data_IF_478246881406
#
_entry.id   IF_478246881406
#
_cell.length_a   1.000
_cell.length_b   1.000
_cell.length_c   1.000
_cell.angle_alpha   90.00
_cell.angle_beta   90.00
_cell.angle_gamma   90.00
#
_symmetry.space_group_name_H-M   'P 1'
#
loop_
_entity.id
_entity.type
_entity.pdbx_description
1 polymer ?
#
# COMPACT_ATOMS: atom_id res chain seq x y z
N UNK A 1 32.97 41.71 -15.01
CA UNK A 1 32.34 40.94 -16.09
C UNK A 1 32.33 39.80 -15.99
N UNK A 2 31.41 38.74 -15.47
CA UNK A 2 30.92 37.35 -15.37
C UNK A 2 30.81 36.81 -16.60
N UNK A 3 31.43 36.03 -17.60
CA UNK A 3 31.35 36.03 -19.33
C UNK A 3 30.33 35.40 -19.42
N UNK A 4 29.15 35.97 -20.61
CA UNK A 4 28.03 35.14 -21.11
C UNK A 4 27.93 34.03 -20.87
N UNK A 5 29.42 33.14 -21.18
CA UNK A 5 29.79 31.65 -21.89
C UNK A 5 29.08 31.15 -20.54
N UNK A 6 28.84 31.52 -19.20
CA UNK A 6 28.76 30.60 -18.15
C UNK A 6 26.77 30.39 -17.53
N UNK A 7 26.22 31.33 -18.47
CA UNK A 7 24.98 30.97 -18.26
C UNK A 7 24.40 30.40 -19.36
N UNK A 8 24.99 30.09 -20.36
CA UNK A 8 24.64 29.06 -21.52
C UNK A 8 24.71 28.03 -21.01
N UNK A 9 26.17 27.58 -20.60
CA UNK A 9 26.41 26.45 -20.35
C UNK A 9 24.94 25.11 -18.59
N UNK A 10 24.81 26.08 -17.81
CA UNK A 10 23.82 25.89 -16.83
C UNK A 10 22.64 25.34 -17.42
N UNK A 11 22.34 26.11 -18.37
CA UNK A 11 20.90 25.81 -19.02
C UNK A 11 21.19 24.50 -19.55
N UNK A 12 21.93 24.48 -20.76
CA UNK A 12 22.26 23.11 -21.56
C UNK A 12 22.48 22.24 -21.07
N UNK A 13 23.46 21.94 -19.59
CA UNK A 13 23.43 20.94 -18.80
C UNK A 13 22.10 20.37 -17.79
N UNK A 14 21.57 21.53 -17.67
CA UNK A 14 19.81 21.50 -16.78
C UNK A 14 19.21 20.17 -17.65
N UNK A 15 19.24 20.55 -19.76
CA UNK A 15 18.24 19.88 -19.98
C UNK A 15 18.56 19.07 -20.76
N UNK A 16 20.35 18.80 -20.68
CA UNK A 16 20.77 17.43 -20.82
C UNK A 16 20.52 16.22 -19.88
N UNK A 17 20.57 16.89 -18.45
CA UNK A 17 19.84 16.13 -17.30
C UNK A 17 18.15 15.82 -17.38
N UNK A 18 17.51 16.58 -17.52
CA UNK A 18 16.24 16.69 -17.94
C UNK A 18 16.05 15.46 -19.03
N UNK A 19 16.41 15.80 -20.06
CA UNK A 19 16.21 14.94 -21.40
C UNK A 19 17.14 13.27 -21.27
N UNK A 20 18.50 13.23 -20.50
CA UNK A 20 19.02 11.95 -19.91
C UNK A 20 17.75 11.09 -18.74
N UNK A 21 17.08 11.91 -18.31
CA UNK A 21 15.90 11.44 -17.35
C UNK A 21 14.64 10.72 -18.21
N UNK A 22 14.62 11.66 -19.37
CA UNK A 22 13.49 11.17 -20.33
C UNK A 22 13.63 10.59 -20.79
N UNK A 23 14.83 9.98 -21.48
CA UNK A 23 15.32 8.91 -22.74
C UNK A 23 15.95 7.58 -22.14
N UNK A 24 15.41 7.12 -21.21
CA UNK A 24 16.23 5.81 -20.64
C UNK A 24 15.86 5.38 -19.52
N UNK A 25 15.04 5.39 -19.02
CA UNK A 25 13.61 5.16 -18.22
C UNK A 25 13.40 3.48 -19.02
N UNK A 26 13.84 2.46 -19.07
CA UNK A 26 13.38 1.43 -19.50
C UNK A 26 11.71 1.00 -19.32
N UNK A 27 10.97 0.89 -19.73
CA UNK A 27 9.77 0.36 -19.28
C UNK A 27 9.21 -1.11 -18.56
N UNK A 28 9.08 -0.64 -17.72
CA UNK A 28 8.82 -1.94 -16.29
C UNK A 28 7.77 -3.22 -17.08
N UNK A 29 8.45 -4.34 -16.56
CA UNK A 29 7.72 -5.68 -17.51
C UNK A 29 6.90 -6.13 -16.72
N UNK A 30 6.93 -5.68 -15.36
CA UNK A 30 6.44 -5.96 -14.21
C UNK A 30 5.34 -4.54 -13.37
N UNK A 31 4.48 -4.75 -12.95
CA UNK A 31 3.77 -3.80 -12.32
C UNK A 31 3.30 -4.29 -11.03
N UNK A 32 3.82 -4.13 -9.89
CA UNK A 32 3.69 -4.62 -8.64
C UNK A 32 2.42 -3.95 -7.66
N UNK A 33 1.31 -4.39 -7.10
CA UNK A 33 0.78 -3.40 -6.44
C UNK A 33 0.40 -3.75 -4.94
N UNK A 34 0.48 -3.31 -4.02
CA UNK A 34 -0.07 -3.17 -2.86
C UNK A 34 -1.75 -3.42 -3.34
N UNK A 35 -2.98 -3.84 -2.26
CA UNK A 35 -4.14 -3.95 -2.47
C UNK A 35 -4.60 -3.12 -1.64
N UNK A 36 -5.33 -2.75 -0.75
CA UNK A 36 -5.46 -1.98 0.32
C UNK A 36 -4.97 -0.66 0.27
N UNK A 37 -5.75 0.29 -0.03
CA UNK A 37 -5.27 2.10 -0.13
C UNK A 37 -4.72 2.38 -2.00
N UNK A 38 -4.83 1.57 -2.43
CA UNK A 38 -4.44 1.24 -3.49
C UNK A 38 -5.29 0.52 -4.40
N UNK A 39 -5.62 -0.55 -4.83
CA UNK A 39 -6.55 -1.07 -5.81
C UNK A 39 -8.19 -0.77 -4.96
N UNK A 40 -8.18 -0.63 -4.20
CA UNK A 40 -9.10 -0.68 -2.81
C UNK A 40 -9.14 0.35 -1.88
N UNK A 41 -10.45 0.60 -1.36
CA UNK A 41 -10.30 1.79 -0.07
C UNK A 41 -9.39 1.62 0.78
N UNK A 42 -8.57 2.23 1.27
CA UNK A 42 -7.79 2.33 2.50
C UNK A 42 -8.43 2.23 3.90
N UNK A 43 -7.92 1.58 4.83
CA UNK A 43 -8.83 1.21 5.92
C UNK A 43 -8.11 2.30 7.11
N UNK A 44 -6.72 2.95 6.40
CA UNK A 44 -6.65 3.91 7.54
C UNK A 44 -7.78 5.10 7.35
N UNK A 45 -8.80 5.53 6.93
CA UNK A 45 -9.52 6.41 6.73
C UNK A 45 -10.52 5.85 7.93
N UNK A 46 -10.84 4.63 7.83
CA UNK A 46 -11.10 3.90 9.32
C UNK A 46 -10.86 4.09 10.57
N UNK A 47 -9.41 4.08 10.55
CA UNK A 47 -8.48 4.02 11.62
C UNK A 47 -8.40 5.44 12.02
N UNK A 48 -8.27 6.19 11.30
CA UNK A 48 -8.71 8.30 11.72
C UNK A 48 -10.09 8.41 12.20
N UNK A 49 -11.13 7.75 11.24
CA UNK A 49 -12.65 8.30 12.24
C UNK A 49 -13.01 7.66 13.26
N UNK A 50 -12.40 6.55 13.84
CA UNK A 50 -12.70 5.98 15.11
C UNK A 50 -11.70 6.56 15.74
N UNK A 51 -10.51 6.82 15.61
CA UNK A 51 -9.64 7.93 16.29
C UNK A 51 -10.24 8.85 16.85
N UNK A 52 -10.49 9.76 15.91
CA UNK A 52 -11.32 11.41 16.28
C UNK A 52 -12.43 10.99 16.38
N UNK A 53 -13.18 10.06 16.71
CA UNK A 53 -14.57 9.83 17.10
C UNK A 53 -14.43 9.56 18.78
N UNK A 54 -13.13 8.69 19.12
CA UNK A 54 -13.13 8.29 20.92
C UNK A 54 -12.06 10.01 21.35
N UNK A 55 -11.76 10.98 20.37
CA UNK A 55 -11.21 12.21 20.90
C UNK A 55 -9.71 11.67 20.92
N UNK A 56 -9.52 10.42 20.33
CA UNK A 56 -7.60 10.05 20.69
C UNK A 56 -7.05 10.91 19.50
N UNK A 57 -6.00 11.64 19.55
CA UNK A 57 -5.01 12.20 18.86
C UNK A 57 -4.53 10.93 17.53
N UNK A 58 -4.68 11.75 16.02
CA UNK A 58 -4.49 10.72 15.12
C UNK A 58 -3.33 10.03 15.26
N UNK A 59 -3.43 8.79 14.50
CA UNK A 59 -1.96 7.77 14.61
C UNK A 59 -1.99 6.71 15.76
N UNK A 60 -2.68 7.21 16.73
CA UNK A 60 -1.95 6.00 17.78
C UNK A 60 -2.22 4.34 17.42
N UNK A 61 -3.35 3.80 16.40
CA UNK A 61 -3.39 2.28 16.30
C UNK A 61 -2.31 2.46 15.38
N UNK A 62 -1.83 2.62 14.59
CA UNK A 62 -1.03 2.53 13.29
C UNK A 62 0.34 2.47 14.44
N UNK A 63 0.36 3.69 15.32
CA UNK A 63 1.83 4.06 16.30
C UNK A 63 1.77 2.36 16.90
N UNK A 64 0.35 2.13 17.73
CA UNK A 64 0.92 0.35 18.45
C UNK A 64 0.91 -0.29 17.77
N UNK A 65 -0.13 -0.79 16.67
CA UNK A 65 0.14 -1.71 15.41
C UNK A 65 2.07 -1.84 15.48
N UNK A 66 2.82 -0.85 14.59
CA UNK A 66 4.41 -0.47 14.28
C UNK A 66 5.15 -0.52 15.43
N UNK A 67 4.72 -0.07 16.73
CA UNK A 67 5.78 -0.54 17.85
C UNK A 67 5.70 -1.97 18.24
N UNK A 68 4.65 -2.77 18.16
CA UNK A 68 4.65 -4.36 18.35
C UNK A 68 5.41 -5.40 17.03
N UNK A 69 5.80 -4.33 16.28
CA UNK A 69 6.46 -5.20 15.35
C UNK A 69 7.58 -6.48 15.96
N UNK A 70 7.84 -7.35 15.30
CA UNK A 70 7.14 -8.41 14.46
C UNK A 70 5.93 -9.15 14.82
N UNK A 71 5.91 -8.95 16.21
CA UNK A 71 5.15 -10.30 16.94
C UNK A 71 4.08 -9.48 17.66
N UNK A 72 3.37 -8.21 17.18
CA UNK A 72 2.20 -8.28 17.60
C UNK A 72 0.98 -9.26 16.99
N UNK A 73 0.00 -9.28 17.49
CA UNK A 73 -1.25 -9.54 17.26
C UNK A 73 -1.73 -9.17 15.48
N UNK A 74 -1.86 -8.41 15.37
CA UNK A 74 -1.92 -7.54 14.05
C UNK A 74 -0.64 -8.27 12.91
N UNK A 75 0.49 -8.79 13.24
CA UNK A 75 1.91 -8.60 12.56
C UNK A 75 1.36 -10.21 12.43
N UNK A 76 1.53 -11.05 13.84
CA UNK A 76 0.99 -12.30 13.75
C UNK A 76 -0.03 -12.91 12.49
N UNK A 77 -1.37 -12.32 12.77
CA UNK A 77 -2.51 -12.64 11.84
C UNK A 77 -2.27 -12.31 10.43
N UNK A 78 -1.67 -10.88 9.89
CA UNK A 78 -1.14 -10.70 8.76
C UNK A 78 -0.23 -11.68 8.29
N UNK A 79 0.40 -12.80 8.85
CA UNK A 79 1.14 -13.96 8.73
C UNK A 79 0.93 -14.71 8.61
N UNK A 80 -0.48 -15.09 8.79
CA UNK A 80 -1.40 -16.61 9.01
C UNK A 80 -0.71 -17.19 10.03
N UNK A 81 -0.37 -16.50 11.16
CA UNK A 81 0.57 -17.57 12.15
C UNK A 81 -0.01 -17.81 13.09
N UNK A 82 -1.62 -17.31 13.34
CA UNK A 82 -2.48 -17.29 14.13
C UNK A 82 -3.95 -17.25 13.38
N UNK A 83 -4.99 -17.63 13.54
CA UNK A 83 -6.19 -18.12 13.11
C UNK A 83 -6.69 -16.10 13.41
N UNK A 84 -8.24 -15.72 12.89
CA UNK A 84 -8.82 -14.86 13.14
C UNK A 84 -10.08 -15.79 13.83
N UNK A 85 -9.65 -15.21 15.43
CA UNK A 85 -11.11 -15.49 16.68
C UNK A 85 -10.87 -14.94 17.85
N UNK A 86 -11.54 -15.33 18.85
CA UNK A 86 -11.70 -14.18 20.21
C UNK A 86 -10.24 -14.09 20.79
N UNK A 87 -9.15 -14.96 20.66
CA UNK A 87 -7.75 -14.88 21.17
C UNK A 87 -7.19 -14.13 20.61
N UNK A 88 -7.24 -14.13 18.84
CA UNK A 88 -6.30 -12.69 18.34
C UNK A 88 -7.20 -11.28 18.60
N UNK A 89 -8.47 -11.38 18.58
CA UNK A 89 -9.35 -10.24 19.53
C UNK A 89 -8.83 -9.64 20.88
N UNK A 90 -8.35 -10.18 21.77
CA UNK A 90 -8.39 -10.30 22.70
C UNK A 90 -6.60 -9.68 22.71
N UNK A 91 -5.58 -10.21 22.17
CA UNK A 91 -4.75 -9.84 22.00
C UNK A 91 -4.34 -8.70 21.69
N UNK A 92 -4.93 -8.41 19.97
CA UNK A 92 -5.07 -7.06 19.52
C UNK A 92 -5.55 -5.92 20.76
N UNK A 93 -6.39 -6.10 21.24
CA UNK A 93 -7.23 -5.29 22.96
C UNK A 93 -5.70 -4.82 23.38
N UNK A 94 -5.13 -6.25 23.83
CA UNK A 94 -3.81 -6.00 24.96
C UNK A 94 -2.96 -4.91 24.16
N UNK A 95 -2.38 -5.03 22.68
CA UNK A 95 -1.70 -4.63 21.93
C UNK A 95 -2.12 -2.81 22.09
N UNK A 96 -3.29 -2.77 22.36
CA UNK A 96 -4.26 -1.48 21.91
C UNK A 96 -3.80 -0.37 22.99
N UNK A 97 -3.93 -1.37 24.23
CA UNK A 97 -4.35 -0.81 25.30
C UNK A 97 -2.87 -0.53 26.59
N UNK A 98 -1.63 -0.97 25.76
CA UNK A 98 -0.27 -0.55 26.64
C UNK A 98 -0.40 0.63 27.01
N UNK A 99 0.26 0.95 28.68
CA UNK A 99 0.19 2.46 29.16
C UNK A 99 1.66 3.04 28.79
N UNK A 100 2.50 2.11 28.57
CA UNK A 100 3.77 2.93 28.45
C UNK A 100 3.73 3.62 26.98
N UNK A 101 3.24 2.72 25.84
CA UNK A 101 2.88 3.32 24.61
C UNK A 101 2.50 3.94 24.68
N UNK A 102 1.43 4.35 25.08
CA UNK A 102 -0.33 5.39 24.78
C UNK A 102 0.99 6.75 25.80
N UNK A 103 1.86 6.46 26.34
CA UNK A 103 2.72 8.17 27.48
C UNK A 103 3.30 8.16 26.26
N UNK A 104 4.50 7.19 25.63
CA UNK A 104 5.28 7.50 24.87
C UNK A 104 4.48 8.06 23.15
N UNK A 105 3.35 7.82 22.74
CA UNK A 105 2.52 8.54 21.50
C UNK A 105 2.30 9.76 22.18
N UNK A 106 1.82 9.96 23.26
CA UNK A 106 0.71 11.31 23.34
C UNK A 106 2.12 12.17 23.73
N UNK A 107 3.05 11.30 24.20
CA UNK A 107 4.36 12.98 24.43
C UNK A 107 4.71 13.33 22.98
N UNK A 108 5.25 12.36 22.03
CA UNK A 108 4.90 12.65 20.94
C UNK A 108 4.14 13.71 19.80
N UNK A 109 2.75 13.27 20.17
CA UNK A 109 1.91 14.20 19.69
C UNK A 109 2.01 15.38 20.04
N UNK A 110 2.12 15.73 21.57
CA UNK A 110 1.89 17.11 22.69
C UNK A 110 3.15 17.92 21.93
N UNK A 111 4.20 17.04 21.49
CA UNK A 111 5.44 17.93 21.15
C UNK A 111 4.99 18.39 19.68
N UNK A 112 4.35 17.97 18.87
CA UNK A 112 4.09 18.43 17.00
C UNK A 112 2.76 19.06 17.49
N UNK A 113 1.85 19.34 18.43
CA UNK A 113 0.76 19.83 18.67
C UNK A 113 0.41 20.43 20.08
N UNK A 114 1.08 21.70 20.47
CA UNK A 114 0.76 22.33 22.05
C UNK A 114 -0.30 22.73 22.23
N UNK A 115 -1.50 22.65 21.51
CA UNK A 115 -2.37 22.35 22.11
C UNK A 115 -3.46 21.04 23.12
N UNK A 116 -3.09 20.43 23.06
CA UNK A 116 -3.24 18.91 23.50
C UNK A 116 -2.74 19.12 25.12
N UNK A 117 -3.83 18.51 25.73
CA UNK A 117 -3.78 18.85 27.16
C UNK A 117 -1.89 18.57 27.94
N UNK A 118 -1.78 18.71 28.78
CA UNK A 118 -0.32 18.92 29.34
C UNK A 118 -0.28 17.49 30.05
N UNK A 119 -1.31 17.25 30.90
CA UNK A 119 -1.55 15.83 31.95
C UNK A 119 -1.56 14.64 30.63
N UNK A 120 -0.99 13.65 30.45
CA UNK A 120 -1.83 12.41 29.29
C UNK A 120 -2.94 12.11 30.00
N UNK A 121 -4.02 11.83 29.23
CA UNK A 121 -5.06 10.83 29.29
C UNK A 121 -5.23 9.53 29.58
N UNK A 122 -5.96 9.13 30.09
CA UNK A 122 -5.94 7.65 30.70
C UNK A 122 -5.66 7.10 29.14
N UNK A 123 -5.54 5.59 29.06
CA UNK A 123 -5.00 5.01 28.01
C UNK A 123 -6.67 4.92 27.18
N UNK A 124 -7.03 4.55 25.91
CA UNK A 124 -7.96 5.10 25.37
C UNK A 124 -9.05 3.13 25.33
N UNK A 125 -10.15 3.49 25.65
CA UNK A 125 -10.55 1.95 25.54
C UNK A 125 -10.90 2.05 23.78
N UNK A 126 -10.30 0.95 23.41
CA UNK A 126 -10.72 0.54 21.64
C UNK A 126 -11.51 -0.56 21.63
N UNK A 127 -12.45 -0.81 20.81
CA UNK A 127 -13.36 -2.02 20.81
C UNK A 127 -12.38 -2.42 19.31
N UNK A 128 -11.26 -3.41 19.43
CA UNK A 128 -10.39 -3.71 18.76
C UNK A 128 -11.06 -4.77 16.95
N UNK A 129 -12.25 -5.68 17.69
CA UNK A 129 -13.23 -6.16 16.50
C UNK A 129 -14.36 -5.40 16.38
N UNK A 130 -14.44 -4.45 16.89
CA UNK A 130 -15.55 -3.38 16.02
C UNK A 130 -14.65 -2.68 14.85
N UNK A 131 -13.16 -2.62 15.66
CA UNK A 131 -12.48 -1.04 14.66
C UNK A 131 -11.90 -2.19 13.40
N UNK A 132 -11.73 -3.49 13.85
CA UNK A 132 -11.36 -4.37 12.76
C UNK A 132 -12.18 -4.34 11.27
N UNK A 133 -13.79 -4.71 11.78
CA UNK A 133 -14.74 -5.16 10.63
C UNK A 133 -14.91 -3.68 10.18
N UNK A 134 -14.49 -2.37 11.01
CA UNK A 134 -14.79 -1.61 10.25
C UNK A 134 -13.63 -1.37 9.23
N UNK A 135 -12.44 -1.56 9.42
CA UNK A 135 -11.54 -1.39 8.59
C UNK A 135 -11.70 -2.70 7.29
N UNK A 136 -11.88 -3.37 7.92
CA UNK A 136 -12.14 -4.78 6.84
C UNK A 136 -13.27 -4.07 5.88
N UNK A 137 -14.66 -3.75 5.85
CA UNK A 137 -15.77 -3.37 5.34
C UNK A 137 -15.71 -2.19 4.58
N UNK A 138 -14.82 -0.87 4.96
CA UNK A 138 -14.33 -0.25 4.48
C UNK A 138 -13.33 -0.23 3.45
N UNK A 139 -13.06 -1.08 2.88
CA UNK A 139 -11.52 -1.86 2.21
C UNK A 139 -11.95 -2.74 1.03
N UNK A 140 -13.73 -2.97 1.14
CA UNK A 140 -14.05 -3.95 -0.03
C UNK A 140 -14.01 -3.26 -1.25
N UNK A 141 -14.74 -1.65 -0.98
CA UNK A 141 -14.65 -1.20 -2.50
C UNK A 141 -13.74 -0.55 -3.29
N UNK A 142 -13.80 -1.04 -4.66
CA UNK A 142 -12.82 -0.90 -5.48
C UNK A 142 -12.20 0.74 -5.37
N UNK A 143 -11.17 1.09 -5.86
CA UNK A 143 -10.67 2.32 -6.01
C UNK A 143 -11.08 2.72 -7.26
N UNK A 144 -12.14 4.19 -7.52
CA UNK A 144 -12.53 4.66 -8.70
C UNK A 144 -11.55 5.20 -9.51
N UNK A 145 -9.93 4.96 -9.22
CA UNK A 145 -9.14 5.27 -10.41
C UNK A 145 -8.32 4.16 -10.57
N UNK A 146 -7.80 3.69 -9.33
CA UNK A 146 -6.34 2.31 -10.11
C UNK A 146 -7.57 1.40 -10.46
N UNK A 147 -8.65 1.23 -10.26
CA UNK A 147 -9.64 -0.14 -10.62
C UNK A 147 -9.96 -0.16 -12.38
N UNK A 148 -10.22 0.93 -12.83
CA UNK A 148 -10.27 0.95 -14.34
C UNK A 148 -8.71 1.00 -14.73
N UNK A 149 -7.93 1.30 -14.27
CA UNK A 149 -6.50 2.08 -14.85
C UNK A 149 -6.05 0.04 -14.75
N UNK A 150 -6.63 -0.56 -13.74
CA UNK A 150 -5.59 -2.07 -13.73
C UNK A 150 -6.45 -2.64 -14.71
N UNK A 151 -7.96 -2.76 -15.20
CA UNK A 151 -8.26 -3.51 -16.11
C UNK A 151 -7.84 -2.61 -17.45
N UNK A 152 -7.79 -1.85 -17.65
CA UNK A 152 -6.83 -0.88 -19.50
C UNK A 152 -5.36 -1.73 -19.27
N UNK A 153 -4.68 -1.76 -17.98
CA UNK A 153 -3.26 -2.74 -18.40
C UNK A 153 -3.66 -3.75 -18.40
N UNK A 154 -4.43 -5.04 -17.58
CA UNK A 154 -4.79 -6.26 -17.73
C UNK A 154 -4.92 -6.77 -19.19
N UNK A 155 -6.01 -6.02 -20.07
CA UNK A 155 -6.92 -5.82 -21.66
C UNK A 155 -5.50 -5.16 -22.82
N UNK A 156 -4.33 -4.49 -22.01
CA UNK A 156 -2.89 -4.26 -22.69
C UNK A 156 -2.43 -5.47 -23.31
N UNK A 157 -1.90 -6.51 -22.38
CA UNK A 157 -1.46 -7.51 -22.01
C UNK A 157 0.09 -7.04 -22.58
N UNK A 158 0.57 -5.65 -21.75
CA UNK A 158 1.69 -5.34 -21.67
C UNK A 158 2.87 -6.05 -20.87
N UNK A 159 2.27 -5.87 -20.22
CA UNK A 159 2.89 -5.87 -18.07
C UNK A 159 2.29 -6.88 -17.59
N UNK A 160 3.45 -8.15 -16.97
CA UNK A 160 3.00 -8.43 -15.74
C UNK A 160 2.34 -8.12 -14.54
N UNK A 161 1.09 -7.74 -14.30
CA UNK A 161 0.37 -7.88 -13.23
C UNK A 161 0.38 -8.41 -11.75
N UNK A 162 0.87 -8.12 -11.01
CA UNK A 162 1.46 -8.39 -10.14
C UNK A 162 0.93 -7.83 -8.71
N UNK A 163 0.38 -8.70 -7.20
CA UNK A 163 0.04 -7.76 -6.07
C UNK A 163 1.44 -8.80 -5.28
N UNK A 164 1.74 -7.82 -4.28
CA UNK A 164 2.22 -7.95 -3.07
C UNK A 164 1.78 -6.84 -1.86
N UNK A 165 0.15 -8.07 -1.30
CA UNK A 165 -0.55 -7.47 0.23
C UNK A 165 -0.24 -8.19 1.35
N UNK A 166 -0.08 -7.64 1.98
CA UNK A 166 -0.39 -7.51 3.82
C UNK A 166 -1.93 -7.87 3.73
N UNK A 167 -2.16 -9.41 4.18
CA UNK A 167 -3.42 -9.81 4.17
C UNK A 167 -3.81 -10.70 5.53
N UNK A 168 -5.46 -10.80 5.61
CA UNK A 168 -5.76 -12.09 6.45
C UNK A 168 -6.75 -12.86 6.48
N UNK A 169 -6.31 -14.28 6.98
CA UNK A 169 -7.20 -15.07 5.96
C UNK A 169 -8.87 -15.21 7.43
N UNK A 170 -9.79 -14.79 6.75
CA UNK A 170 -10.74 -15.01 7.00
C UNK A 170 -11.49 -16.34 7.63
N UNK A 171 -12.03 -16.89 8.71
CA UNK A 171 -12.51 -17.87 9.15
C UNK A 171 -13.57 -18.36 8.18
N UNK A 172 -13.98 -19.79 8.05
CA UNK A 172 -15.16 -20.08 7.04
C UNK A 172 -16.53 -19.58 8.17
N UNK A 173 -17.28 -19.53 6.98
CA UNK A 173 -18.58 -18.39 7.93
C UNK A 173 -18.39 -17.21 8.00
N UNK A 174 -17.12 -16.63 8.13
CA UNK A 174 -17.38 -15.20 7.89
C UNK A 174 -17.86 -14.24 6.69
N UNK A 175 -18.58 -13.27 6.97
CA UNK A 175 -19.05 -12.44 5.46
C UNK A 175 -18.45 -12.22 4.37
N UNK A 176 -16.57 -12.33 4.43
CA UNK A 176 -15.77 -11.67 3.77
C UNK A 176 -14.88 -13.05 3.36
N UNK A 177 -15.01 -14.36 4.22
CA UNK A 177 -14.84 -15.57 3.53
C UNK A 177 -14.78 -16.34 2.21
N UNK A 178 -13.98 -15.92 1.54
CA UNK A 178 -14.52 -16.97 0.07
C UNK A 178 -13.49 -18.64 -0.10
N UNK A 179 -14.40 -19.55 -0.76
CA UNK A 179 -13.36 -20.75 -1.38
C UNK A 179 -12.21 -20.27 -2.25
N UNK A 180 -12.62 -20.01 -2.94
CA UNK A 180 -11.14 -18.99 -3.77
C UNK A 180 -11.06 -17.66 -3.42
N UNK A 181 -10.38 -17.77 -3.58
CA UNK A 181 -9.73 -16.38 -2.44
C UNK A 181 -9.39 -15.30 -3.63
N UNK A 182 -9.17 -15.75 -4.96
CA UNK A 182 -8.94 -15.35 -5.89
C UNK A 182 -10.40 -14.81 -6.74
N UNK A 183 -11.23 -15.25 -6.33
CA UNK A 183 -12.73 -15.31 -6.76
C UNK A 183 -12.65 -13.87 -6.65
N UNK A 184 -12.72 -13.06 -6.85
CA UNK A 184 -12.77 -11.53 -6.49
C UNK A 184 -12.19 -9.69 -8.03
N UNK A 185 -13.59 -9.30 -7.87
CA UNK A 185 -13.25 -8.11 -9.35
C UNK A 185 -11.67 -7.71 -9.15
N UNK A 186 -11.15 -7.75 -8.10
CA UNK A 186 -9.73 -7.33 -7.80
C UNK A 186 -9.19 -8.07 -8.17
N UNK A 187 -9.03 -8.87 -7.41
CA UNK A 187 -8.09 -10.13 -7.17
C UNK A 187 -8.04 -10.99 -8.83
N UNK A 188 -8.75 -10.95 -9.09
CA UNK A 188 -8.91 -11.81 -10.70
C UNK A 188 -8.12 -10.97 -11.63
N UNK A 189 -7.74 -9.82 -11.57
CA UNK A 189 -7.06 -8.98 -12.42
C UNK A 189 -5.42 -9.45 -12.84
N UNK A 190 -4.95 -9.70 -11.25
CA UNK A 190 -3.29 -10.37 -11.40
C UNK A 190 -2.86 -11.35 -11.65
N UNK A 191 -2.07 -11.61 -12.82
CA UNK A 191 -1.34 -12.96 -13.55
C UNK A 191 -0.60 -13.32 -11.79
N UNK A 192 -0.18 -12.30 -10.84
CA UNK A 192 0.49 -13.40 -9.73
C UNK A 192 0.05 -12.74 -8.52
N UNK A 193 -0.53 -13.25 -7.32
CA UNK A 193 -0.74 -12.63 -6.36
C UNK A 193 -0.44 -13.30 -4.88
N UNK A 194 0.44 -12.61 -4.46
CA UNK A 194 1.15 -12.94 -3.14
C UNK A 194 0.53 -12.33 -1.79
N UNK A 195 -0.46 -12.92 -1.14
CA UNK A 195 -1.26 -12.86 0.27
C UNK A 195 0.15 -13.24 1.31
N UNK A 196 0.23 -12.19 2.34
CA UNK A 196 1.21 -12.49 3.06
C UNK A 196 0.34 -13.51 4.07
N UNK A 197 -0.50 -13.78 4.32
CA UNK A 197 -1.23 -14.99 5.20
C UNK A 197 -1.36 -16.05 4.67
N UNK A 198 -0.81 -16.11 3.43
CA UNK A 198 -0.79 -17.52 2.72
C UNK A 198 0.46 -18.11 2.77
N UNK A 199 1.49 -16.65 2.34
CA UNK A 199 2.83 -17.32 2.63
C UNK A 199 3.87 -17.03 3.82
N UNK A 200 3.06 -16.78 4.87
CA UNK A 200 3.74 -16.03 5.81
C UNK A 200 4.73 -14.95 5.90
N UNK A 201 5.05 -14.17 5.06
CA UNK A 201 6.08 -13.35 5.14
C UNK A 201 5.02 -11.92 4.84
N UNK A 202 5.31 -10.79 4.83
CA UNK A 202 4.42 -9.57 5.37
C UNK A 202 5.63 -8.60 5.23
N UNK A 203 5.59 -7.57 3.71
CA UNK A 203 5.63 -6.48 3.93
C UNK A 203 6.04 -5.54 5.76
N UNK A 204 7.16 -4.83 4.97
CA UNK A 204 8.17 -4.67 4.70
C UNK A 204 9.81 -5.83 5.02
N UNK A 205 9.63 -6.80 5.16
CA UNK A 205 10.19 -7.56 5.65
C UNK A 205 10.80 -8.16 3.92
N UNK A 206 12.15 -7.73 3.73
CA UNK A 206 13.17 -8.01 2.97
C UNK A 206 12.62 -9.54 2.20
N UNK A 207 12.29 -10.36 2.94
CA UNK A 207 11.90 -11.85 2.27
C UNK A 207 10.67 -11.91 1.58
N UNK A 208 9.91 -10.90 1.73
CA UNK A 208 8.68 -10.76 1.21
C UNK A 208 8.72 -10.09 0.09
N UNK A 209 9.43 -9.40 -0.85
CA UNK A 209 10.08 -8.80 -1.62
C UNK A 209 10.71 -9.81 -2.36
N UNK A 210 11.62 -10.58 -1.77
CA UNK A 210 12.42 -11.90 -2.91
C UNK A 210 11.07 -12.71 -3.00
N UNK A 211 10.38 -13.03 -2.00
CA UNK A 211 9.30 -13.98 -2.64
C UNK A 211 8.87 -13.23 -4.01
N UNK A 212 8.05 -12.00 -3.86
CA UNK A 212 7.52 -11.81 -4.90
C UNK A 212 7.76 -11.83 -6.26
N UNK A 213 9.47 -11.32 -6.25
CA UNK A 213 9.96 -11.46 -7.82
C UNK A 213 10.37 -13.03 -7.91
N UNK A 214 11.02 -13.66 -7.38
CA UNK A 214 10.69 -14.85 -7.61
C UNK A 214 9.37 -15.62 -8.13
N UNK A 215 8.31 -15.18 -6.91
CA UNK A 215 6.90 -15.79 -7.90
C UNK A 215 6.76 -15.32 -9.64
N UNK A 216 6.97 -14.02 -9.97
CA UNK A 216 7.09 -13.45 -10.70
C UNK A 216 8.37 -13.83 -12.23
N UNK A 217 8.77 -13.99 -11.78
CA UNK A 217 9.81 -15.19 -12.57
C UNK A 217 9.60 -16.09 -12.84
N UNK A 218 9.23 -17.12 -12.11
CA UNK A 218 8.63 -18.56 -12.24
C UNK A 218 7.42 -18.27 -13.47
N UNK A 219 6.18 -16.91 -12.86
CA UNK A 219 5.23 -16.80 -13.37
C UNK A 219 5.30 -16.79 -15.47
N UNK A 220 6.70 -15.66 -15.50
CA UNK A 220 7.45 -15.00 -16.86
C UNK A 220 8.00 -16.15 -17.42
N UNK A 221 8.67 -17.42 -17.00
CA UNK A 221 9.20 -18.33 -17.48
C UNK A 221 8.70 -19.43 -17.94
N UNK A 222 7.66 -19.70 -16.94
CA UNK A 222 6.62 -20.96 -17.39
C UNK A 222 5.57 -20.43 -18.44
N UNK A 223 5.39 -19.37 -18.94
CA UNK A 223 4.51 -17.97 -19.82
C UNK A 223 5.43 -17.49 -20.97
N UNK A 224 6.70 -18.18 -20.94
CA UNK A 224 7.69 -17.52 -22.15
C UNK A 224 7.30 -17.76 -23.14
N UNK A 225 6.75 -19.03 -23.96
CA UNK A 225 6.58 -19.52 -25.21
C UNK A 225 5.56 -18.88 -25.48
N UNK A 226 4.17 -18.42 -24.59
CA UNK A 226 2.65 -18.24 -25.14
C UNK A 226 3.56 -16.84 -26.20
N UNK A 227 2.36 -16.70 -26.70
CA UNK A 227 1.42 -15.32 -27.83
C UNK A 227 2.43 -14.12 -27.34
N UNK A 228 1.56 -13.90 -25.88
CA UNK A 228 1.94 -12.67 -24.73
C UNK A 228 3.35 -12.76 -24.40
N UNK A 229 4.04 -13.98 -23.79
CA UNK A 229 5.21 -14.02 -23.59
C UNK A 229 6.46 -13.56 -24.61
N UNK A 230 6.14 -13.89 -26.02
CA UNK A 230 7.30 -14.18 -26.65
C UNK A 230 7.06 -12.40 -27.34
N UNK A 231 5.65 -11.76 -27.64
CA UNK A 231 4.94 -10.80 -27.84
C UNK A 231 6.07 -9.43 -26.62
N UNK A 232 5.79 -10.20 -25.16
CA UNK A 232 6.67 -8.87 -24.07
C UNK A 232 7.98 -9.15 -23.56
N UNK A 233 8.99 -10.46 -24.60
CA UNK A 233 9.82 -10.84 -24.13
C UNK A 233 10.59 -11.42 -23.13
N UNK A 234 9.79 -12.11 -22.88
CA UNK A 234 9.65 -13.00 -21.78
C UNK A 234 10.50 -14.28 -21.58
N UNK A 235 11.30 -14.62 -22.64
CA UNK A 235 12.48 -15.45 -22.46
C UNK A 235 13.86 -14.86 -21.89
N UNK A 236 13.69 -13.26 -21.95
CA UNK A 236 15.13 -12.76 -21.16
C UNK A 236 14.99 -13.00 -19.50
N UNK A 237 13.98 -12.68 -18.90
CA UNK A 237 13.27 -13.25 -17.73
C UNK A 237 13.49 -11.88 -17.04
N UNK A 238 13.09 -11.64 -16.05
CA UNK A 238 12.85 -10.20 -15.46
C UNK A 238 13.54 -10.16 -13.95
N UNK A 239 14.15 -9.02 -13.84
CA UNK A 239 14.98 -8.57 -12.83
C UNK A 239 14.48 -7.68 -11.64
N UNK A 240 15.07 -7.30 -10.56
CA UNK A 240 14.17 -5.99 -9.54
C UNK A 240 14.21 -5.37 -10.50
N UNK A 241 15.31 -4.46 -11.18
CA UNK A 241 14.61 -3.04 -11.95
C UNK A 241 13.88 -3.07 -13.17
N UNK A 242 13.52 -4.45 -13.04
CA UNK A 242 12.21 -4.45 -14.50
C UNK A 242 10.44 -4.11 -13.26
N UNK A 243 10.39 -4.10 -12.10
CA UNK A 243 10.03 -3.98 -11.65
C UNK A 243 9.18 -2.71 -11.04
N UNK A 244 7.82 -2.03 -11.16
CA UNK A 244 7.33 -0.85 -10.74
C UNK A 244 6.56 -1.49 -9.85
N UNK A 245 6.67 -0.53 -8.37
CA UNK A 245 6.41 -0.92 -7.14
C UNK A 245 4.97 -0.15 -6.79
N UNK A 246 3.77 -0.08 -6.28
CA UNK A 246 2.84 0.80 -5.72
C UNK A 246 1.90 0.45 -4.66
N UNK A 247 2.57 1.40 -4.25
CA UNK A 247 2.17 1.54 -2.24
C UNK A 247 1.75 2.70 -1.63
N UNK A 248 0.59 2.29 -0.70
CA UNK A 248 -0.34 3.73 0.15
C UNK A 248 1.34 3.76 1.28
N UNK A 249 1.92 2.43 1.35
CA UNK A 249 3.04 2.62 2.95
C UNK A 249 4.22 3.15 2.66
N UNK A 250 4.92 4.11 2.56
CA UNK A 250 6.06 4.57 2.99
C UNK A 250 7.60 3.58 3.39
N UNK A 251 7.23 3.07 4.38
CA UNK A 251 8.04 2.00 5.12
C UNK A 251 7.75 0.69 3.77
N UNK A 252 6.78 0.28 3.38
CA UNK A 252 6.51 -0.99 2.00
C UNK A 252 7.85 -0.25 1.07
N UNK A 253 7.09 1.06 0.56
CA UNK A 253 7.96 1.11 -0.75
C UNK A 253 9.65 1.25 -0.52
N UNK A 254 10.00 1.93 0.76
CA UNK A 254 11.64 1.59 1.28
C UNK A 254 12.12 0.11 1.23
N UNK A 255 11.20 -0.58 1.23
CA UNK A 255 11.48 -2.13 1.42
C UNK A 255 11.57 -2.51 -0.40
N UNK A 256 10.59 -2.14 -0.77
CA UNK A 256 10.92 -2.22 -2.28
C UNK A 256 12.29 -1.89 -3.38
N UNK A 257 12.52 -0.30 -2.44
CA UNK A 257 13.12 0.28 -2.98
C UNK A 257 14.91 -0.60 -2.71
N UNK A 258 14.94 -0.92 -1.64
CA UNK A 258 16.19 -1.59 -1.12
C UNK A 258 16.02 -3.15 -2.02
N UNK A 259 15.26 -3.69 -2.00
CA UNK A 259 14.89 -5.11 -3.02
C UNK A 259 15.69 -4.36 -5.07
N UNK A 260 15.78 -3.32 -4.83
CA UNK A 260 15.98 -2.92 -6.32
C UNK A 260 15.18 -2.30 -7.40
N UNK A 261 13.34 -2.58 -6.63
CA UNK A 261 12.66 -1.99 -7.63
C UNK A 261 12.38 -0.34 -7.49
N UNK A 262 11.57 0.30 -8.49
CA UNK A 262 11.28 1.42 -9.05
C UNK A 262 9.90 1.43 -7.94
N UNK A 263 9.27 2.67 -7.90
CA UNK A 263 7.72 2.88 -6.84
C UNK A 263 7.09 4.04 -7.20
N UNK A 264 6.15 3.86 -7.26
CA UNK A 264 5.01 4.82 -7.11
C UNK A 264 4.38 4.74 -5.66
N UNK A 265 4.24 6.16 -5.58
CA UNK A 265 3.83 6.26 -3.82
C UNK A 265 2.31 6.62 -4.15
N UNK A 266 1.40 5.71 -3.58
CA UNK A 266 -0.11 6.30 -3.40
C UNK A 266 -0.38 7.19 -2.65
N UNK A 267 -0.69 8.52 -2.39
CA UNK A 267 -1.06 9.35 -1.66
C UNK A 267 -2.93 8.88 -1.63
N UNK A 268 -3.03 8.61 -0.05
CA UNK A 268 -4.67 8.42 0.09
C UNK A 268 -5.25 9.14 0.02
N UNK A 269 -6.51 9.07 -0.93
CA UNK A 269 -7.33 10.27 -1.23
C UNK A 269 -7.36 10.62 -2.88
N UNK A 270 -5.94 10.25 -3.08
CA UNK A 270 -5.40 10.70 -4.69
C UNK A 270 -4.82 9.80 -5.47
N UNK A 271 -5.51 8.95 -5.49
CA UNK A 271 -4.92 7.61 -6.68
C UNK A 271 -4.89 8.20 -7.78
N UNK A 272 -5.82 8.91 -8.57
CA UNK A 272 -5.34 9.65 -9.75
C UNK A 272 -4.21 9.86 -9.89
N UNK A 273 -3.38 10.64 -9.20
CA UNK A 273 -1.61 10.88 -8.86
C UNK A 273 -1.17 10.03 -9.79
N UNK A 274 -0.87 8.65 -8.96
CA UNK A 274 -0.44 7.30 -9.42
C UNK A 274 -0.76 7.01 -10.88
N UNK A 275 -1.89 7.09 -10.88
CA UNK A 275 -2.83 6.87 -12.39
C UNK A 275 -2.09 7.57 -13.46
N UNK A 276 -1.90 9.05 -13.38
CA UNK A 276 -1.46 9.86 -14.25
C UNK A 276 0.49 9.21 -14.51
N UNK A 277 0.53 8.94 -12.90
CA UNK A 277 2.24 8.62 -13.28
C UNK A 277 2.30 7.09 -14.02
N UNK A 278 1.96 6.31 -13.66
CA UNK A 278 1.70 4.91 -14.49
C UNK A 278 1.17 5.64 -16.31
N UNK A 279 0.68 6.20 -16.32
CA UNK A 279 0.32 6.79 -17.85
C UNK A 279 1.15 7.33 -18.53
N UNK A 280 1.98 7.86 -17.56
CA UNK A 280 3.43 8.79 -18.38
C UNK A 280 4.53 8.05 -18.46
N UNK A 281 4.70 6.76 -17.56
CA UNK A 281 5.41 5.28 -17.59
C UNK A 281 5.03 4.60 -18.77
N UNK A 282 4.02 4.15 -18.75
CA UNK A 282 3.24 3.31 -19.54
C UNK A 282 2.98 3.59 -21.03
N UNK A 283 2.87 4.86 -21.40
CA UNK A 283 2.37 5.13 -22.55
C UNK A 283 0.79 5.00 -22.89
N UNK A 284 0.00 4.35 -21.96
CA UNK A 284 -1.32 4.04 -21.77
C UNK A 284 -2.18 4.88 -21.41
N UNK A 285 -3.57 5.04 -22.07
CA UNK A 285 -4.83 6.39 -21.57
C UNK A 285 -5.23 5.41 -20.43
N UNK A 286 -5.05 5.39 -19.51
CA UNK A 286 -5.12 4.15 -18.09
C UNK A 286 -6.39 5.41 -17.39
N UNK A 287 -6.47 6.60 -17.69
CA UNK A 287 -7.34 7.35 -16.50
C UNK A 287 -8.98 7.12 -17.02
N UNK A 288 -9.91 7.45 -16.00
CA UNK A 288 -11.18 7.57 -16.08
C UNK A 288 -11.83 8.96 -16.18
N UNK A 289 -13.11 8.57 -16.37
CA UNK A 289 -14.34 9.98 -16.59
C UNK A 289 -14.14 10.17 -14.74
N UNK A 290 -13.40 9.71 -13.72
CA UNK A 290 -14.14 9.90 -12.62
C UNK A 290 -13.40 11.26 -12.06
N UNK A 291 -13.91 12.06 -11.27
CA UNK A 291 -13.69 13.75 -11.21
C UNK A 291 -12.09 13.62 -10.29
N UNK A 292 -11.56 14.94 -10.74
CA UNK A 292 -10.26 14.82 -9.65
C UNK A 292 -10.37 15.41 -8.85
N UNK A 293 -10.97 14.89 -7.44
CA UNK A 293 -11.49 15.16 -6.43
C UNK A 293 -11.21 14.44 -5.32
N UNK A 294 -10.14 14.81 -4.40
CA UNK A 294 -9.31 14.31 -3.33
C UNK A 294 -10.11 13.85 -2.19
N UNK A 295 -10.31 12.39 -1.97
CA UNK A 295 -10.99 11.96 -0.82
C UNK A 295 -10.89 12.73 0.49
N UNK A 296 -11.35 13.91 1.03
CA UNK A 296 -11.11 14.24 2.20
C UNK A 296 -11.57 13.54 3.52
N UNK A 297 -10.41 13.24 4.41
CA UNK A 297 -11.20 12.88 6.08
C UNK A 297 -12.39 13.22 6.36
N UNK A 298 -13.50 12.10 6.47
CA UNK A 298 -14.71 12.83 7.35
C UNK A 298 -14.00 13.23 8.93
N UNK A 299 -13.98 14.33 9.09
CA UNK A 299 -13.71 15.45 10.20
C UNK A 299 -15.15 15.77 10.50
N UNK A 300 -15.84 14.72 10.92
CA UNK A 300 -17.72 15.44 11.90
C UNK A 300 -16.79 15.89 13.06
N UNK A 301 -16.81 17.39 12.67
CA UNK A 301 -16.58 18.32 13.75
C UNK A 301 -17.32 17.95 15.19
N UNK A 302 -17.46 17.18 15.95
CA UNK A 302 -18.16 17.26 17.27
C UNK A 302 -16.50 17.41 17.91
N UNK A 303 -16.82 18.52 18.00
CA UNK A 303 -15.55 19.26 19.32
C UNK A 303 -15.47 17.98 20.49
N UNK A 304 -14.41 17.57 20.11
CA UNK A 304 -13.75 16.83 21.88
C UNK A 304 -14.33 17.46 22.78
N UNK A 305 -15.73 16.45 23.87
CA UNK A 305 -15.58 17.40 25.21
C UNK A 305 -14.77 16.32 25.48
N UNK A 306 -13.10 16.89 25.91
CA UNK A 306 -12.41 16.47 26.73
C UNK A 306 -12.86 16.96 28.00
#
# INVERSE_FOLDING_TARGET
MQSLDQLDSIQVDSILDVVADMVDSKQPKVILFDIGGVCVVSPFQSILDYELGLGIPPGWVNNSISKTKPNGFWHRLETGSIPMDDAFFRGFNQDLSDPTRWEQFYREQQAKDPSLPRETPPVPSIDGEKLFHEMMVNSIPPDPWMFPALKKLKESGRYVLAALSNTVIFPRGHPLWKEDFLDDPVRGLFDVFVSSAHVGLRKPDPKAYQLALDTVSQFVAKNADTERGRRCGWADGVTAGDVLFLDDIGENLKGGKQKGFRTIKVHLGRAFEAVEELEKITGLTLDGGHPKIPVKPRVNGKKAKL
#
